data_IF_990927973824
#
_entry.id   IF_990927973824
#
_cell.length_a   1.000
_cell.length_b   1.000
_cell.length_c   1.000
_cell.angle_alpha   90.00
_cell.angle_beta   90.00
_cell.angle_gamma   90.00
#
_symmetry.space_group_name_H-M   'P 1'
#
loop_
_entity.id
_entity.type
_entity.pdbx_description
1 polymer ?
#
# COMPACT_ATOMS: atom_id res chain seq x y z
N UNK A 1 -29.65 -14.55 -1.19
CA UNK A 1 -28.82 -13.54 -0.37
C UNK A 1 -27.41 -13.19 -1.48
N UNK A 2 -27.61 -11.91 -1.56
CA UNK A 2 -26.27 -10.97 -2.71
C UNK A 2 -24.84 -11.52 -2.00
N UNK A 3 -23.92 -11.24 -3.09
CA UNK A 3 -22.93 -11.51 -2.44
C UNK A 3 -21.62 -10.28 -2.65
N UNK A 4 -21.23 -10.17 -1.99
CA UNK A 4 -20.01 -9.32 -1.58
C UNK A 4 -19.00 -9.54 -2.85
N UNK A 5 -18.15 -8.45 -2.88
CA UNK A 5 -17.29 -8.29 -4.04
C UNK A 5 -15.87 -9.52 -3.59
N UNK A 6 -15.59 -10.17 -2.33
CA UNK A 6 -15.13 -10.95 -2.04
C UNK A 6 -15.68 -12.38 -2.46
N UNK A 7 -16.62 -12.61 -2.17
CA UNK A 7 -17.14 -13.65 -2.97
C UNK A 7 -17.43 -13.73 -4.19
N UNK A 8 -17.93 -13.06 -4.79
CA UNK A 8 -18.17 -13.12 -6.58
C UNK A 8 -16.57 -12.89 -7.19
N UNK A 9 -15.66 -12.73 -6.41
CA UNK A 9 -14.35 -12.72 -7.33
C UNK A 9 -13.63 -14.39 -6.90
N UNK A 10 -14.04 -14.81 -5.54
CA UNK A 10 -13.34 -16.54 -5.30
C UNK A 10 -14.20 -17.28 -5.82
N UNK A 11 -15.62 -16.74 -6.75
CA UNK A 11 -16.37 -17.60 -7.30
C UNK A 11 -15.96 -17.80 -8.65
N UNK A 12 -15.45 -16.57 -8.96
CA UNK A 12 -15.07 -16.63 -10.54
C UNK A 12 -14.11 -17.67 -10.52
N UNK A 13 -12.98 -17.53 -9.58
CA UNK A 13 -11.06 -18.05 -9.64
C UNK A 13 -11.27 -19.42 -9.03
N UNK A 14 -12.34 -19.58 -8.31
CA UNK A 14 -12.69 -21.93 -8.29
C UNK A 14 -13.71 -22.14 -8.71
N UNK A 15 -14.23 -21.23 -10.03
CA UNK A 15 -15.49 -21.95 -10.23
C UNK A 15 -16.84 -22.26 -9.79
N UNK A 16 -16.96 -21.97 -8.39
CA UNK A 16 -18.03 -22.72 -7.36
C UNK A 16 -19.19 -21.36 -7.70
N UNK A 17 -20.20 -22.11 -8.21
CA UNK A 17 -21.83 -21.31 -8.72
C UNK A 17 -21.99 -20.55 -6.76
N UNK A 18 -21.24 -20.93 -5.61
CA UNK A 18 -22.21 -20.43 -4.03
C UNK A 18 -21.09 -20.35 -3.31
N UNK A 19 -20.43 -19.44 -2.39
CA UNK A 19 -19.43 -19.77 -1.89
C UNK A 19 -20.42 -18.90 -0.54
N UNK A 20 -19.96 -19.14 1.05
CA UNK A 20 -20.27 -18.52 2.03
C UNK A 20 -18.90 -18.48 3.09
N UNK A 21 -19.21 -16.86 3.64
CA UNK A 21 -18.62 -17.11 4.87
C UNK A 21 -17.60 -17.82 5.54
N UNK A 22 -16.95 -18.51 5.91
CA UNK A 22 -16.06 -19.27 6.08
C UNK A 22 -16.18 -21.27 5.87
N UNK A 23 -16.14 -20.88 4.44
CA UNK A 23 -16.03 -22.14 4.08
C UNK A 23 -14.37 -22.17 3.22
N UNK A 24 -14.26 -23.25 3.44
CA UNK A 24 -12.39 -23.71 3.35
C UNK A 24 -12.87 -24.04 1.63
N UNK A 25 -11.62 -23.39 0.69
CA UNK A 25 -11.90 -23.43 -1.03
C UNK A 25 -10.13 -23.76 -1.05
N UNK A 26 -10.52 -24.12 -2.45
CA UNK A 26 -8.74 -24.36 -3.15
C UNK A 26 -9.05 -23.39 -3.60
N UNK A 27 -8.66 -22.20 -4.05
CA UNK A 27 -7.97 -21.01 -4.75
C UNK A 27 -7.06 -21.48 -6.06
N UNK A 28 -6.99 -21.34 -6.87
CA UNK A 28 -5.42 -20.91 -7.80
C UNK A 28 -5.32 -19.38 -8.42
N UNK A 29 -4.71 -18.93 -7.27
CA UNK A 29 -3.39 -17.49 -7.62
C UNK A 29 -3.57 -17.36 -8.88
N UNK A 30 -3.83 -16.10 -9.56
CA UNK A 30 -3.67 -15.70 -11.13
C UNK A 30 -2.71 -14.76 -11.09
N UNK A 31 -1.78 -14.70 -10.00
CA UNK A 31 -0.05 -14.12 -9.81
C UNK A 31 -0.01 -14.50 -8.12
N UNK A 32 1.44 -14.69 -8.42
CA UNK A 32 2.39 -15.05 -7.13
C UNK A 32 3.39 -14.23 -7.18
N UNK A 33 3.56 -13.22 -6.46
CA UNK A 33 4.86 -11.98 -5.94
C UNK A 33 5.44 -12.62 -4.72
N UNK A 34 6.55 -12.46 -5.44
CA UNK A 34 7.77 -13.05 -4.11
C UNK A 34 8.94 -11.60 -4.16
N UNK A 35 9.14 -10.80 -2.71
CA UNK A 35 10.07 -10.18 -3.27
C UNK A 35 11.32 -10.49 -2.47
N UNK A 36 12.35 -9.84 -2.60
CA UNK A 36 13.89 -9.68 -2.03
C UNK A 36 14.02 -10.63 -0.75
N UNK A 37 13.51 -9.77 0.42
CA UNK A 37 13.32 -10.61 1.82
C UNK A 37 13.31 -11.82 2.34
N UNK A 38 12.11 -12.12 1.21
CA UNK A 38 11.68 -13.86 1.70
C UNK A 38 12.31 -14.77 0.64
N UNK A 39 12.66 -13.91 -0.69
CA UNK A 39 13.36 -15.30 -2.04
C UNK A 39 14.22 -16.25 -1.21
N UNK A 40 15.21 -15.87 -0.25
CA UNK A 40 15.78 -17.22 0.05
C UNK A 40 15.27 -18.59 0.70
N UNK A 41 14.15 -17.78 1.63
CA UNK A 41 13.00 -18.94 2.08
C UNK A 41 12.37 -19.33 1.46
N UNK A 42 11.66 -19.00 0.40
CA UNK A 42 10.80 -19.45 -0.11
C UNK A 42 11.73 -20.79 -1.47
N UNK A 43 12.97 -20.27 -1.85
CA UNK A 43 14.52 -21.62 -2.01
C UNK A 43 14.33 -22.40 -1.49
N UNK A 44 14.53 -22.48 -0.41
CA UNK A 44 14.83 -23.24 0.70
C UNK A 44 12.81 -24.00 0.71
N UNK A 45 12.25 -23.87 1.34
CA UNK A 45 11.16 -24.22 1.49
C UNK A 45 10.69 -25.31 -0.47
N UNK A 46 10.88 -24.63 -1.52
CA UNK A 46 10.73 -25.42 -2.39
C UNK A 46 11.62 -26.95 -2.59
N UNK A 47 13.18 -26.36 -1.81
CA UNK A 47 13.77 -27.67 -1.82
C UNK A 47 13.43 -28.68 -0.66
N UNK A 48 13.08 -28.35 0.63
CA UNK A 48 12.14 -28.73 1.43
C UNK A 48 11.18 -29.68 1.31
N UNK A 49 10.26 -28.76 0.51
CA UNK A 49 9.22 -29.74 -0.38
C UNK A 49 9.44 -30.88 -1.54
N UNK A 50 10.52 -31.04 -1.98
CA UNK A 50 11.23 -31.08 -3.30
C UNK A 50 10.33 -31.07 -4.60
N UNK A 51 9.79 -29.71 -4.44
CA UNK A 51 9.41 -29.34 -5.92
C UNK A 51 10.95 -29.42 -6.86
N UNK A 52 10.70 -30.02 -8.13
CA UNK A 52 11.82 -29.46 -9.01
C UNK A 52 11.62 -28.68 -10.58
N UNK A 53 9.99 -28.07 -10.20
CA UNK A 53 9.17 -26.94 -11.14
C UNK A 53 8.05 -26.42 -10.47
N UNK A 54 7.99 -25.36 -11.01
CA UNK A 54 6.73 -24.40 -10.43
C UNK A 54 5.59 -25.24 -11.43
N UNK A 55 4.33 -25.32 -10.67
CA UNK A 55 2.93 -25.66 -11.40
C UNK A 55 3.15 -24.39 -12.80
N UNK A 56 3.04 -23.23 -12.90
CA UNK A 56 3.23 -22.33 -13.90
C UNK A 56 3.98 -20.98 -13.26
N UNK A 57 5.52 -21.01 -13.85
CA UNK A 57 6.27 -19.77 -13.46
C UNK A 57 5.63 -18.94 -14.93
N UNK A 58 4.68 -18.66 -15.35
CA UNK A 58 4.36 -17.67 -16.11
C UNK A 58 3.33 -16.91 -15.19
N UNK A 59 3.03 -17.39 -13.93
CA UNK A 59 2.06 -17.05 -13.12
C UNK A 59 3.12 -16.48 -11.76
N UNK A 60 4.28 -16.48 -11.44
CA UNK A 60 5.19 -15.84 -10.42
C UNK A 60 5.89 -14.85 -11.32
N UNK A 61 6.24 -13.45 -10.27
CA UNK A 61 6.65 -12.52 -10.24
C UNK A 61 7.87 -12.22 -8.96
N UNK A 62 9.00 -11.88 -9.40
CA UNK A 62 9.96 -11.37 -8.22
C UNK A 62 10.34 -10.03 -8.05
N UNK A 63 10.13 -8.97 -7.07
CA UNK A 63 10.59 -7.70 -7.01
C UNK A 63 11.60 -8.09 -5.99
N UNK A 64 13.07 -7.03 -6.25
CA UNK A 64 14.14 -6.57 -5.53
C UNK A 64 13.75 -5.33 -5.29
N UNK A 65 13.02 -4.89 -4.36
CA UNK A 65 13.24 -3.60 -3.96
C UNK A 65 12.87 -3.24 -2.66
N UNK A 66 12.97 -3.88 -1.45
CA UNK A 66 13.33 -3.76 0.12
C UNK A 66 14.48 -3.88 0.24
N UNK A 67 15.72 -4.67 -0.34
CA UNK A 67 16.89 -4.76 -0.14
C UNK A 67 17.51 -4.27 -1.29
N UNK A 68 17.20 -3.16 -2.10
CA UNK A 68 17.59 -2.15 -3.52
C UNK A 68 17.48 -1.10 -3.04
N UNK A 69 18.54 -0.39 -3.42
CA UNK A 69 20.13 -0.75 -3.45
C UNK A 69 20.53 -1.62 -1.93
N UNK A 70 21.41 -2.70 -2.30
CA UNK A 70 21.36 -3.22 -1.25
C UNK A 70 22.56 -2.72 -0.30
N UNK A 71 22.54 -2.74 0.98
CA UNK A 71 23.79 -2.73 1.96
C UNK A 71 24.22 -3.20 3.11
N UNK A 72 24.89 -3.15 4.05
CA UNK A 72 25.79 -4.65 4.48
C UNK A 72 25.28 -4.40 5.39
N UNK A 73 24.66 -3.49 6.33
CA UNK A 73 23.73 -3.70 7.72
C UNK A 73 22.61 -4.32 7.41
N UNK A 74 21.69 -4.27 6.02
CA UNK A 74 20.62 -5.42 6.44
C UNK A 74 20.69 -6.47 5.49
N UNK A 75 22.38 -6.49 5.24
CA UNK A 75 23.02 -7.82 4.59
C UNK A 75 22.90 -8.63 3.95
N UNK A 76 21.62 -7.71 2.83
CA UNK A 76 22.30 -8.91 1.70
C UNK A 76 22.08 -8.86 0.21
N UNK A 77 23.62 -8.69 0.04
CA UNK A 77 23.46 -9.29 -1.29
C UNK A 77 23.31 -10.40 -1.72
N UNK A 78 23.24 -11.40 -0.71
CA UNK A 78 22.61 -12.95 -1.09
C UNK A 78 21.47 -12.44 -1.13
N UNK A 79 20.39 -12.06 -0.59
CA UNK A 79 18.76 -12.06 -0.62
C UNK A 79 19.14 -11.43 -2.16
N UNK A 80 19.57 -10.69 -2.59
CA UNK A 80 19.54 -9.99 -4.58
C UNK A 80 19.78 -11.57 -5.43
N UNK A 81 21.16 -11.97 -4.94
CA UNK A 81 21.37 -13.17 -5.51
C UNK A 81 19.98 -14.34 -5.48
N UNK A 82 20.03 -14.38 -4.55
CA UNK A 82 18.48 -15.67 -4.35
C UNK A 82 17.03 -15.47 -4.97
N UNK A 83 16.98 -14.07 -5.13
CA UNK A 83 15.93 -13.42 -6.28
C UNK A 83 16.28 -14.13 -7.56
N UNK A 84 17.74 -14.26 -7.84
CA UNK A 84 17.99 -14.30 -9.44
C UNK A 84 17.93 -15.74 -9.54
N UNK A 85 18.57 -16.35 -8.57
CA UNK A 85 18.42 -17.95 -8.42
C UNK A 85 17.28 -18.76 -8.88
N UNK A 86 16.21 -18.19 -7.75
CA UNK A 86 15.08 -18.34 -8.12
C UNK A 86 14.17 -18.25 -9.14
N UNK A 87 14.58 -16.92 -9.87
CA UNK A 87 14.31 -17.04 -11.58
C UNK A 87 14.72 -17.68 -12.21
N UNK A 88 16.18 -18.09 -12.40
CA UNK A 88 16.90 -18.63 -13.42
C UNK A 88 16.49 -20.01 -13.03
N UNK A 89 16.27 -20.76 -11.81
CA UNK A 89 16.46 -22.10 -11.73
C UNK A 89 15.02 -22.74 -11.68
N UNK A 90 13.97 -21.76 -11.94
CA UNK A 90 12.43 -22.44 -11.70
C UNK A 90 12.04 -21.79 -13.17
N UNK A 91 12.72 -20.63 -14.33
CA UNK A 91 12.30 -20.07 -15.00
C UNK A 91 11.30 -18.88 -15.41
N UNK A 92 11.06 -18.41 -13.92
CA UNK A 92 10.35 -17.17 -13.64
C UNK A 92 11.33 -16.11 -14.51
N UNK A 93 10.26 -15.58 -15.84
CA UNK A 93 10.89 -14.31 -16.45
C UNK A 93 10.57 -12.92 -16.01
N UNK A 94 9.55 -12.79 -14.75
CA UNK A 94 9.29 -11.79 -14.42
C UNK A 94 9.77 -11.27 -13.21
N UNK A 95 11.36 -10.66 -13.49
CA UNK A 95 12.13 -10.18 -12.47
C UNK A 95 12.70 -9.19 -12.57
N UNK A 96 12.16 -8.17 -11.68
CA UNK A 96 12.25 -6.64 -11.43
C UNK A 96 12.99 -6.17 -10.59
N UNK A 97 14.44 -5.29 -10.74
CA UNK A 97 14.49 -5.12 -9.81
C UNK A 97 15.73 -3.41 -9.93
N UNK A 98 15.14 -2.67 -9.04
CA UNK A 98 15.72 -1.21 -8.97
C UNK A 98 14.36 -0.08 -9.51
N UNK A 99 13.60 -1.01 -10.01
CA UNK A 99 12.10 -0.39 -10.76
C UNK A 99 11.87 0.49 -9.70
N UNK A 100 11.33 0.22 -8.55
CA UNK A 100 10.30 0.99 -7.78
C UNK A 100 10.02 -0.06 -6.80
N UNK A 101 8.68 -0.07 -6.02
CA UNK A 101 8.34 -0.33 -5.01
C UNK A 101 7.34 -1.91 -5.54
N UNK A 102 7.48 -3.25 -5.37
CA UNK A 102 6.54 -3.68 -5.84
C UNK A 102 5.25 -3.91 -5.52
N UNK A 103 4.90 -3.25 -4.91
CA UNK A 103 3.27 -2.91 -4.83
C UNK A 103 2.46 -1.66 -5.69
N UNK A 104 3.51 -1.01 -5.95
CA UNK A 104 3.29 -0.25 -7.02
C UNK A 104 3.25 -1.25 -8.49
N UNK A 105 4.64 -1.31 -8.53
CA UNK A 105 4.62 -1.95 -9.90
C UNK A 105 3.98 -3.36 -9.98
N UNK A 106 2.95 -3.94 -9.56
CA UNK A 106 2.12 -4.88 -9.43
C UNK A 106 0.43 -4.32 -10.18
N UNK A 107 0.55 -3.18 -10.22
CA UNK A 107 -0.61 -2.29 -10.75
C UNK A 107 -0.24 -1.83 -11.84
N UNK A 108 0.90 -1.01 -11.98
CA UNK A 108 1.77 -0.61 -13.08
C UNK A 108 1.46 -1.37 -14.26
N UNK A 109 2.56 -2.61 -13.90
CA UNK A 109 2.63 -3.65 -15.02
C UNK A 109 1.57 -4.37 -15.25
N UNK A 110 0.41 -4.32 -14.70
CA UNK A 110 -0.78 -5.07 -14.55
C UNK A 110 -0.69 -6.27 -14.24
N UNK A 111 0.16 -7.13 -13.45
CA UNK A 111 -0.08 -8.21 -12.33
C UNK A 111 -1.02 -8.58 -12.19
N UNK A 112 -1.55 -7.20 -11.44
CA UNK A 112 -2.40 -7.70 -10.19
C UNK A 112 -4.18 -6.65 -11.18
N UNK A 113 -4.31 -7.67 -11.90
CA UNK A 113 -6.22 -7.19 -13.08
C UNK A 113 -7.34 -7.11 -11.69
N UNK A 114 -8.14 -6.35 -12.52
CA UNK A 114 -9.76 -6.74 -11.47
C UNK A 114 -9.81 -7.81 -11.59
N UNK A 115 -10.77 -8.56 -10.73
CA UNK A 115 -11.36 -9.77 -10.51
C UNK A 115 -10.40 -10.65 -10.79
N UNK A 116 -9.32 -10.96 -10.36
CA UNK A 116 -8.34 -11.75 -10.79
C UNK A 116 -7.97 -12.03 -8.46
N UNK A 117 -7.27 -12.76 -8.59
CA UNK A 117 -6.75 -13.50 -7.52
C UNK A 117 -4.99 -13.84 -7.19
N UNK A 118 -4.95 -12.55 -6.05
CA UNK A 118 -3.24 -12.33 -6.11
C UNK A 118 -2.62 -13.18 -4.83
N UNK A 119 -1.73 -13.31 -4.34
CA UNK A 119 -0.93 -13.72 -3.40
C UNK A 119 0.54 -13.42 -3.16
N UNK A 120 1.17 -13.14 -2.28
CA UNK A 120 2.22 -12.09 -2.17
C UNK A 120 3.07 -12.51 -0.85
N UNK A 121 4.00 -12.57 -0.77
CA UNK A 121 5.36 -12.59 0.27
C UNK A 121 5.09 -11.59 1.32
N UNK A 122 4.52 -10.51 0.42
CA UNK A 122 4.34 -9.10 1.73
C UNK A 122 3.02 -8.74 2.19
N UNK A 123 3.06 -8.06 3.21
CA UNK A 123 2.13 -7.79 4.14
C UNK A 123 0.75 -6.94 3.38
N UNK A 124 1.77 -6.00 2.95
CA UNK A 124 0.34 -4.94 1.79
C UNK A 124 0.34 -5.09 0.70
N UNK A 125 0.17 -6.38 0.49
CA UNK A 125 -0.56 -7.39 -0.77
C UNK A 125 -2.22 -6.96 -0.84
N UNK A 126 -3.22 -6.55 0.15
CA UNK A 126 -4.34 -5.65 0.31
C UNK A 126 -4.41 -4.37 -0.77
N UNK A 127 -3.06 -3.78 -1.01
CA UNK A 127 -3.15 -2.49 -2.40
C UNK A 127 -3.91 -2.69 -3.36
N UNK A 128 -3.49 -4.43 -3.66
CA UNK A 128 -3.88 -4.21 -5.00
C UNK A 128 -6.01 -3.91 -5.33
N UNK A 129 -6.15 -4.55 -4.25
CA UNK A 129 -7.81 -4.18 -3.82
C UNK A 129 -8.17 -3.22 -4.33
N UNK A 130 -7.49 -1.88 -4.45
CA UNK A 130 -7.98 -0.77 -4.62
C UNK A 130 -7.91 -0.59 -6.38
N UNK A 131 -7.91 -1.63 -7.03
CA UNK A 131 -8.50 -2.27 -8.40
C UNK A 131 -9.12 -2.98 -8.84
N UNK A 132 -9.94 -3.85 -7.70
CA UNK A 132 -10.74 -4.60 -7.45
C UNK A 132 -10.29 -5.78 -7.75
N UNK A 133 -8.84 -6.19 -7.10
CA UNK A 133 -8.39 -7.68 -7.38
C UNK A 133 -8.57 -8.18 -5.63
N UNK A 134 -9.00 -9.34 -6.08
CA UNK A 134 -8.81 -9.79 -4.64
C UNK A 134 -7.04 -10.36 -4.03
N UNK A 135 -7.01 -9.87 -3.25
CA UNK A 135 -5.42 -10.08 -2.82
C UNK A 135 -4.93 -9.92 -1.49
N UNK A 136 -3.97 -10.96 -1.55
CA UNK A 136 -3.46 -10.73 0.42
C UNK A 136 -2.15 -11.67 0.26
N UNK A 137 -1.52 -11.05 1.62
CA UNK A 137 -0.46 -11.80 1.53
C UNK A 137 -0.25 -13.19 2.44
N UNK A 138 0.82 -13.82 1.97
CA UNK A 138 0.91 -15.41 2.75
C UNK A 138 2.47 -15.38 2.82
N UNK A 139 2.54 -16.72 4.06
CA UNK A 139 3.88 -16.89 4.77
C UNK A 139 4.63 -17.48 3.19
N UNK A 140 5.90 -17.40 3.81
CA UNK A 140 6.86 -18.16 2.48
C UNK A 140 7.10 -19.43 2.51
N UNK A 141 6.56 -19.92 3.19
CA UNK A 141 6.02 -21.30 2.96
C UNK A 141 4.84 -22.14 2.54
N UNK A 142 3.67 -20.92 2.26
CA UNK A 142 2.40 -21.29 2.06
C UNK A 142 2.89 -20.57 0.26
N UNK A 143 3.89 -19.89 -0.44
CA UNK A 143 4.09 -19.42 -0.57
C UNK A 143 4.82 -20.23 -2.00
N UNK A 144 5.61 -21.11 -1.04
CA UNK A 144 6.20 -21.96 -1.81
C UNK A 144 5.77 -23.03 -2.23
N UNK A 145 4.69 -23.78 -1.18
CA UNK A 145 3.94 -24.57 -1.91
C UNK A 145 2.58 -24.26 -2.90
N UNK A 146 2.57 -22.89 -2.79
CA UNK A 146 1.78 -22.52 -4.10
C UNK A 146 2.23 -22.33 -5.37
N UNK A 147 3.35 -22.29 -5.62
CA UNK A 147 4.36 -21.85 -6.83
C UNK A 147 4.38 -23.06 -6.82
N UNK A 148 4.58 -24.14 -6.14
CA UNK A 148 5.11 -25.80 -6.56
C UNK A 148 3.50 -26.32 -6.98
N UNK A 149 2.51 -26.21 -6.46
CA UNK A 149 1.43 -26.77 -6.41
C UNK A 149 0.32 -26.39 -7.76
N UNK A 150 0.29 -24.70 -7.59
CA UNK A 150 -0.79 -23.85 -8.58
C UNK A 150 -1.94 -23.46 -7.64
N UNK A 151 -1.99 -23.99 -6.30
CA UNK A 151 -3.20 -23.92 -5.64
C UNK A 151 -3.03 -23.33 -3.87
N UNK A 152 -3.93 -23.08 -3.37
CA UNK A 152 -3.92 -22.34 -2.21
C UNK A 152 -5.04 -22.84 -1.52
N UNK A 153 -5.01 -23.29 -0.26
CA UNK A 153 -6.61 -23.35 0.59
C UNK A 153 -6.91 -21.76 0.72
N UNK A 154 -7.92 -21.80 1.07
CA UNK A 154 -8.37 -20.25 1.70
C UNK A 154 -9.58 -20.54 2.44
N UNK A 155 -9.88 -19.58 3.39
CA UNK A 155 -11.18 -19.81 3.78
C UNK A 155 -11.79 -18.40 3.30
N UNK A 156 -13.17 -18.42 3.41
CA UNK A 156 -13.75 -17.23 2.57
C UNK A 156 -14.33 -16.29 4.11
N UNK A 157 -13.71 -15.25 3.39
CA UNK A 157 -13.75 -13.87 4.49
C UNK A 157 -15.07 -13.46 4.41
N UNK A 158 -15.37 -13.30 6.08
CA UNK A 158 -16.77 -12.49 6.30
C UNK A 158 -16.43 -11.12 5.46
N UNK A 159 -17.09 -10.03 5.53
CA UNK A 159 -16.94 -8.85 4.98
C UNK A 159 -17.44 -8.00 5.85
N UNK A 160 -16.91 -6.58 5.49
CA UNK A 160 -17.26 -5.29 6.65
C UNK A 160 -17.39 -4.23 5.52
N UNK A 161 -18.34 -3.73 5.44
CA UNK A 161 -18.87 -2.27 4.25
C UNK A 161 -18.66 -1.11 5.25
N UNK A 162 -17.83 -0.09 4.19
CA UNK A 162 -17.70 0.88 4.73
C UNK A 162 -18.13 2.13 3.66
N UNK A 163 -19.09 3.05 4.03
CA UNK A 163 -19.89 3.45 3.13
C UNK A 163 -19.11 5.22 3.39
N UNK A 164 -18.35 5.73 2.53
CA UNK A 164 -18.43 7.07 2.78
C UNK A 164 -18.71 7.80 1.54
N UNK A 165 -19.94 9.09 2.50
CA UNK A 165 -20.79 9.88 1.21
C UNK A 165 -19.66 11.38 1.40
N UNK A 166 -20.46 12.41 0.45
CA UNK A 166 -19.92 13.42 0.21
C UNK A 166 -18.44 13.86 -0.59
N UNK A 167 -18.33 15.16 0.11
CA UNK A 167 -17.23 15.71 -0.73
C UNK A 167 -16.34 15.91 0.59
N UNK A 168 -15.32 15.62 0.14
CA UNK A 168 -13.90 15.94 0.80
C UNK A 168 -13.33 17.28 1.16
N UNK A 169 -13.50 17.65 2.33
CA UNK A 169 -12.80 19.28 2.67
C UNK A 169 -11.43 19.21 2.12
N UNK A 170 -11.55 20.73 1.33
CA UNK A 170 -9.70 21.03 1.41
C UNK A 170 -9.17 20.67 2.34
N UNK A 171 -7.99 20.31 1.78
CA UNK A 171 -6.59 19.60 2.92
C UNK A 171 -6.82 18.03 2.94
N UNK A 172 -8.19 17.62 2.87
CA UNK A 172 -8.32 16.16 3.48
C UNK A 172 -8.07 16.09 2.00
N UNK A 173 -7.17 14.11 2.41
CA UNK A 173 -7.05 13.11 1.42
C UNK A 173 -7.55 11.40 1.78
N UNK A 174 -7.22 10.65 1.09
CA UNK A 174 -7.94 9.44 0.90
C UNK A 174 -7.07 8.45 2.33
N UNK A 175 -5.85 9.21 2.47
CA UNK A 175 -4.89 8.76 3.66
C UNK A 175 -5.68 9.56 5.04
N UNK A 176 -6.63 10.24 5.05
CA UNK A 176 -7.29 10.82 5.87
C UNK A 176 -8.47 9.90 6.18
N UNK A 177 -9.15 9.58 5.18
CA UNK A 177 -10.07 8.35 5.27
C UNK A 177 -9.65 7.19 5.66
N UNK A 178 -8.82 6.44 5.46
CA UNK A 178 -8.32 5.15 6.04
C UNK A 178 -7.36 5.36 7.41
N UNK A 179 -7.22 6.57 7.95
CA UNK A 179 -6.74 6.83 9.26
C UNK A 179 -8.29 7.06 10.34
N UNK A 180 -9.17 7.69 9.72
CA UNK A 180 -10.62 7.63 10.91
C UNK A 180 -11.00 6.37 10.79
N UNK A 181 -10.81 5.62 9.53
CA UNK A 181 -11.29 3.40 10.13
C UNK A 181 -10.43 2.91 10.79
N UNK A 182 -8.97 3.44 10.64
CA UNK A 182 -8.33 2.91 11.46
C UNK A 182 -8.23 3.43 13.20
N UNK A 183 -9.12 4.16 12.69
CA UNK A 183 -9.26 4.74 14.41
C UNK A 183 -10.49 3.92 15.34
N UNK A 184 -11.53 4.07 14.39
CA UNK A 184 -12.95 2.54 14.15
C UNK A 184 -13.02 1.73 14.47
N UNK A 185 -12.13 1.00 13.72
CA UNK A 185 -11.57 -0.69 13.45
C UNK A 185 -10.69 -1.06 14.43
N UNK A 186 -9.84 0.03 15.11
CA UNK A 186 -8.62 -0.66 15.64
C UNK A 186 -7.92 -1.60 14.85
N UNK A 187 -6.59 -1.62 15.22
CA UNK A 187 -5.56 -2.84 14.55
C UNK A 187 -5.92 -4.35 14.19
N UNK A 188 -6.65 -4.98 15.03
CA UNK A 188 -7.78 -5.88 15.03
C UNK A 188 -8.85 -6.01 14.55
N UNK A 189 -9.68 -5.13 14.28
CA UNK A 189 -11.18 -5.51 13.75
C UNK A 189 -11.76 -5.51 13.00
N UNK A 190 -10.82 -5.52 11.56
CA UNK A 190 -10.87 -6.15 9.98
C UNK A 190 -10.06 -8.24 10.18
N UNK A 191 -10.04 -8.43 11.54
CA UNK A 191 -8.80 -9.47 11.61
C UNK A 191 -9.17 -10.64 10.81
N UNK A 192 -8.82 -11.17 9.86
CA UNK A 192 -9.13 -11.59 8.63
C UNK A 192 -10.40 -11.52 7.92
N UNK A 193 -10.94 -10.35 7.39
CA UNK A 193 -12.08 -9.99 6.82
C UNK A 193 -12.18 -8.83 5.73
N UNK A 194 -12.95 -8.98 4.88
CA UNK A 194 -12.89 -7.96 3.83
C UNK A 194 -13.09 -6.93 3.80
N UNK A 195 -12.57 -5.54 4.00
CA UNK A 195 -13.47 -4.39 3.90
C UNK A 195 -13.51 -4.14 2.44
N UNK A 196 -14.70 -3.45 2.33
CA UNK A 196 -15.69 -3.18 0.78
C UNK A 196 -15.85 -1.63 1.58
N UNK A 197 -14.92 -1.00 0.12
CA UNK A 197 -15.51 0.50 0.26
C UNK A 197 -16.53 0.90 -0.84
N UNK A 198 -17.35 1.64 -0.57
CA UNK A 198 -18.87 2.29 -1.59
C UNK A 198 -19.06 3.57 -0.94
N UNK A 199 -19.94 4.18 -1.65
CA UNK A 199 -20.21 5.68 -1.61
C UNK A 199 -19.70 6.79 -2.47
N UNK A 200 -20.40 7.72 -2.71
CA UNK A 200 -19.53 8.70 -3.65
C UNK A 200 -18.83 9.64 -3.20
N UNK A 201 -17.93 9.27 -2.13
CA UNK A 201 -16.45 9.95 -2.16
C UNK A 201 -15.83 8.71 -2.24
N UNK A 202 -15.65 7.74 -2.30
CA UNK A 202 -15.08 6.78 -2.80
C UNK A 202 -15.26 6.52 -4.09
N UNK A 203 -16.26 6.74 -4.94
CA UNK A 203 -16.35 6.85 -6.25
C UNK A 203 -15.56 7.88 -6.98
N UNK A 204 -15.41 8.97 -6.35
CA UNK A 204 -14.78 10.38 -6.70
C UNK A 204 -14.04 9.82 -6.71
N UNK A 205 -12.95 9.18 -5.50
CA UNK A 205 -11.35 9.03 -5.88
C UNK A 205 -10.81 8.61 -7.04
N UNK A 206 -9.34 9.38 -7.29
CA UNK A 206 -8.79 8.70 -7.78
C UNK A 206 -7.85 7.45 -7.79
N UNK A 207 -7.30 6.46 -9.12
CA UNK A 207 -6.78 5.73 -8.51
C UNK A 207 -5.95 5.13 -7.52
N UNK A 208 -4.77 6.40 -7.28
CA UNK A 208 -3.81 6.76 -6.13
C UNK A 208 -4.55 6.83 -4.88
N UNK A 209 -5.38 7.41 -4.90
CA UNK A 209 -6.39 7.43 -3.24
C UNK A 209 -6.58 6.36 -3.15
N UNK A 210 -7.63 5.56 -4.39
CA UNK A 210 -8.17 3.76 -3.74
C UNK A 210 -7.12 3.45 -3.48
N UNK A 211 -5.64 3.02 -3.84
CA UNK A 211 -4.56 2.01 -3.39
C UNK A 211 -4.22 2.56 -2.22
N UNK A 212 -4.20 4.17 -1.81
CA UNK A 212 -3.79 4.31 -0.67
C UNK A 212 -4.87 3.76 0.66
N UNK A 213 -5.99 4.01 0.21
CA UNK A 213 -7.13 3.18 1.32
C UNK A 213 -6.49 1.81 1.40
N UNK A 214 -6.63 0.87 0.26
CA UNK A 214 -6.60 -0.37 0.51
C UNK A 214 -5.01 -1.16 1.15
N UNK A 215 -4.30 -0.04 0.39
CA UNK A 215 -2.95 -0.08 1.64
C UNK A 215 -3.19 -0.31 2.61
N UNK A 216 -3.47 0.71 3.31
CA UNK A 216 -3.59 1.11 4.84
C UNK A 216 -4.70 -0.21 5.48
N UNK A 217 -5.59 -0.02 4.79
CA UNK A 217 -6.62 -1.37 5.29
C UNK A 217 -6.05 -2.30 6.15
N UNK A 218 -5.00 -2.46 5.84
CA UNK A 218 -4.46 -3.99 6.25
C UNK A 218 -3.69 -3.62 7.78
N UNK A 219 -3.80 -2.84 8.47
CA UNK A 219 -3.50 -1.83 9.26
C UNK A 219 -4.87 -1.97 10.48
N UNK A 220 -5.78 -2.25 10.00
CA UNK A 220 -7.13 -3.21 11.09
C UNK A 220 -7.38 -4.66 10.56
N UNK A 221 -5.79 -5.40 10.26
CA UNK A 221 -5.92 -7.21 10.26
C UNK A 221 -6.84 -7.76 9.40
N UNK A 222 -7.09 -6.61 8.31
CA UNK A 222 -7.79 -7.19 7.28
C UNK A 222 -7.04 -8.43 6.29
N UNK A 223 -8.22 -9.04 5.58
CA UNK A 223 -7.50 -10.05 4.85
C UNK A 223 -7.58 -9.61 3.12
N UNK A 224 -8.40 -8.46 2.77
CA UNK A 224 -8.58 -7.96 1.43
C UNK A 224 -9.11 -6.72 2.06
N UNK A 225 -8.87 -6.04 0.92
CA UNK A 225 -8.87 -4.45 1.12
C UNK A 225 -10.18 -4.08 -0.80
N UNK A 226 -11.19 -3.71 -0.61
CA UNK A 226 -11.84 -4.19 -2.28
C UNK A 226 -12.79 -2.82 -2.47
N UNK A 227 -12.09 -2.48 -3.88
CA UNK A 227 -13.21 -1.10 -4.32
C UNK A 227 -14.36 -1.67 -5.66
N UNK A 228 -15.02 -1.26 -5.90
CA UNK A 228 -15.94 -1.35 -7.02
C UNK A 228 -14.74 -0.97 -8.44
N UNK A 229 -15.30 -2.18 -9.38
CA UNK A 229 -13.99 -1.21 -10.59
C UNK A 229 -15.38 -0.58 -11.11
N UNK A 230 -15.14 0.47 -11.60
CA UNK A 230 -15.74 1.67 -12.54
C UNK A 230 -15.06 1.78 -13.73
N UNK A 231 -15.67 3.17 -14.44
CA UNK A 231 -14.91 3.47 -15.68
C UNK A 231 -13.14 4.37 -15.09
N UNK A 232 -13.00 4.57 -14.12
CA UNK A 232 -11.40 4.48 -13.84
C UNK A 232 -10.45 2.99 -13.45
N UNK A 233 -11.52 2.27 -13.46
CA UNK A 233 -10.54 1.18 -13.00
C UNK A 233 -10.38 1.38 -15.11
N UNK A 234 -11.28 0.90 -15.28
CA UNK A 234 -11.11 0.30 -16.98
C UNK A 234 -10.53 0.65 -17.67
N UNK A 235 -10.18 2.64 -17.46
CA UNK A 235 -9.44 3.59 -17.85
C UNK A 235 -8.05 2.80 -17.78
N UNK A 236 -7.42 3.02 -16.61
CA UNK A 236 -6.42 2.97 -15.80
C UNK A 236 -5.42 1.44 -16.10
N UNK A 237 -6.53 0.45 -16.11
CA UNK A 237 -5.81 -0.57 -16.43
C UNK A 237 -5.90 -0.93 -18.75
N UNK A 238 -6.62 -0.01 -19.10
CA UNK A 238 -6.85 -0.09 -20.79
C UNK A 238 -8.01 -1.36 -20.76
N UNK A 239 -8.83 -1.52 -19.82
CA UNK A 239 -9.66 -3.24 -20.10
C UNK A 239 -11.17 -2.46 -20.86
N UNK A 240 -12.21 -3.01 -21.19
CA UNK A 240 -13.62 -2.37 -21.71
C UNK A 240 -14.32 -3.10 -20.38
N UNK A 241 -15.16 -1.79 -19.73
CA UNK A 241 -15.77 -1.56 -18.70
C UNK A 241 -16.09 -2.86 -18.42
N UNK A 242 -17.21 -3.66 -19.71
CA UNK A 242 -17.98 -4.76 -19.41
C UNK A 242 -17.50 -6.09 -18.62
N UNK A 243 -16.27 -5.89 -19.08
CA UNK A 243 -14.84 -7.05 -18.55
C UNK A 243 -14.84 -7.36 -17.15
N UNK A 244 -15.31 -6.03 -16.44
CA UNK A 244 -15.15 -5.82 -15.27
C UNK A 244 -16.12 -5.18 -14.09
N UNK A 245 -17.37 -4.51 -14.69
CA UNK A 245 -17.90 -4.15 -14.19
C UNK A 245 -19.46 -5.11 -13.26
N UNK A 246 -18.89 -6.19 -13.32
CA UNK A 246 -19.41 -7.54 -12.33
C UNK A 246 -18.87 -7.44 -10.67
N UNK A 247 -17.68 -6.68 -10.82
CA UNK A 247 -16.47 -6.37 -9.55
C UNK A 247 -17.52 -5.43 -8.71
N UNK A 248 -18.76 -5.40 -8.05
CA UNK A 248 -19.65 -4.85 -7.41
C UNK A 248 -20.16 -5.16 -6.68
N UNK A 249 -20.50 -5.31 -5.46
CA UNK A 249 -21.58 -5.97 -4.06
C UNK A 249 -22.82 -6.13 -4.56
N UNK A 250 -23.54 -7.02 -4.54
CA UNK A 250 -25.03 -7.08 -4.61
C UNK A 250 -25.22 -6.27 -3.67
N UNK A 251 -27.03 -5.68 -4.43
CA UNK A 251 -27.77 -4.81 -3.00
C UNK A 251 -28.11 -5.43 -1.80
N UNK A 252 -28.26 -6.35 -1.84
CA UNK A 252 -28.76 -7.73 -0.08
C UNK A 252 -27.50 -8.65 -0.24
N UNK A 253 -26.35 -7.99 -0.53
CA UNK A 253 -24.96 -8.61 0.16
C UNK A 253 -25.29 -8.61 1.51
N UNK A 254 -24.28 -9.57 2.39
CA UNK A 254 -24.44 -9.82 4.06
C UNK A 254 -22.98 -9.23 3.99
N UNK A 255 -22.75 -8.23 5.14
CA UNK A 255 -22.04 -7.51 6.13
C UNK A 255 -22.02 -7.76 7.72
N UNK A 256 -21.16 -8.11 8.31
CA UNK A 256 -20.84 -8.48 9.40
C UNK A 256 -20.57 -7.27 10.61
N UNK A 257 -20.36 -6.12 9.82
CA UNK A 257 -20.07 -4.87 10.16
C UNK A 257 -20.45 -3.77 8.95
N UNK A 258 -20.96 -2.47 9.47
CA UNK A 258 -20.81 -1.39 8.42
C UNK A 258 -20.73 -0.53 9.48
N UNK A 259 -19.80 0.53 8.58
CA UNK A 259 -19.41 2.22 9.00
C UNK A 259 -19.98 2.92 7.60
N UNK A 260 -20.16 3.82 8.33
CA UNK A 260 -20.64 5.13 7.29
C UNK A 260 -20.33 6.55 8.14
N UNK A 261 -18.92 7.49 7.17
CA UNK A 261 -18.57 8.44 6.90
C UNK A 261 -19.46 9.56 6.27
N UNK A 262 -19.51 10.54 6.79
CA UNK A 262 -19.69 12.01 5.78
C UNK A 262 -18.04 12.27 5.60
N UNK A 263 -18.27 12.68 4.11
CA UNK A 263 -16.58 13.39 3.99
C UNK A 263 -16.59 14.83 4.39
N UNK A 264 -17.60 15.60 4.61
CA UNK A 264 -17.43 16.65 5.26
C UNK A 264 -17.00 17.26 6.70
N UNK A 265 -17.53 15.63 7.48
CA UNK A 265 -16.59 15.69 9.12
C UNK A 265 -14.90 15.41 9.21
N UNK A 266 -14.66 14.67 8.30
CA UNK A 266 -13.50 14.34 8.17
C UNK A 266 -12.41 15.55 8.08
N UNK A 267 -11.51 15.76 8.91
CA UNK A 267 -10.49 16.44 9.17
C UNK A 267 -9.04 15.59 9.00
N UNK A 268 -8.12 16.58 8.35
CA UNK A 268 -6.69 15.84 8.63
C UNK A 268 -6.48 15.25 9.64
N UNK A 269 -6.15 13.83 9.41
CA UNK A 269 -5.68 13.13 10.78
C UNK A 269 -4.32 12.85 10.61
N UNK A 270 -3.86 12.52 12.00
CA UNK A 270 -2.26 11.71 11.77
C UNK A 270 -2.53 10.28 12.82
N UNK A 271 -1.70 8.95 12.21
CA UNK A 271 -1.19 8.13 13.49
C UNK A 271 -0.45 8.67 14.45
N UNK A 272 -0.66 8.58 15.10
CA UNK A 272 0.41 9.11 16.49
C UNK A 272 1.77 7.57 16.95
N UNK A 273 2.63 8.21 17.26
CA UNK A 273 3.60 6.81 17.55
C UNK A 273 2.80 5.60 18.56
N UNK A 274 3.52 4.61 18.34
CA UNK A 274 3.32 3.34 18.80
C UNK A 274 2.40 2.38 18.27
N UNK A 275 1.62 2.79 17.18
CA UNK A 275 0.72 2.13 16.72
C UNK A 275 -0.01 2.73 16.14
N UNK A 276 -0.68 2.05 14.85
CA UNK A 276 -1.09 3.16 13.53
C UNK A 276 -2.33 3.09 13.44
N UNK A 277 -3.31 2.92 14.59
CA UNK A 277 -4.29 3.04 15.15
C UNK A 277 -4.74 3.75 16.59
N UNK A 278 -3.27 4.48 16.60
CA UNK A 278 -3.31 5.84 17.66
C UNK A 278 -3.70 7.30 16.73
N UNK A 279 -4.64 7.10 16.06
CA UNK A 279 -4.81 8.44 15.32
C UNK A 279 -5.79 9.47 16.35
N UNK A 280 -5.33 10.63 16.04
CA UNK A 280 -5.67 11.80 16.73
C UNK A 280 -6.19 13.04 15.26
N UNK A 281 -6.65 13.65 15.87
CA UNK A 281 -7.30 15.30 14.92
C UNK A 281 -5.68 15.82 14.72
N UNK A 282 -5.64 16.67 13.24
CA UNK A 282 -4.45 17.75 13.30
C UNK A 282 -4.31 18.77 14.73
N UNK A 283 -5.31 19.31 15.01
CA UNK A 283 -5.57 20.06 16.00
C UNK A 283 -5.42 19.74 17.66
N UNK A 284 -5.33 18.06 17.62
CA UNK A 284 -4.88 17.76 18.85
C UNK A 284 -3.47 17.76 19.12
N UNK A 285 -2.28 17.51 18.00
CA UNK A 285 -1.11 16.93 17.73
C UNK A 285 -0.26 18.59 17.02
N UNK A 286 -1.03 19.27 16.58
CA UNK A 286 -0.29 20.61 16.07
C UNK A 286 0.87 20.79 16.69
N UNK A 287 2.00 21.38 15.99
CA UNK A 287 3.16 22.41 16.82
C UNK A 287 4.19 21.20 17.43
N UNK A 288 4.03 20.20 17.45
CA UNK A 288 4.87 19.19 17.87
C UNK A 288 6.27 18.94 17.29
N UNK A 289 7.31 19.27 17.61
CA UNK A 289 8.54 19.95 16.56
C UNK A 289 9.32 18.22 16.03
N UNK A 290 9.45 18.55 14.35
CA UNK A 290 9.97 17.17 13.53
C UNK A 290 11.39 17.78 13.87
N UNK A 291 12.05 16.17 13.39
CA UNK A 291 13.39 16.25 13.00
C UNK A 291 13.74 16.09 11.66
N UNK A 292 12.53 15.02 10.96
CA UNK A 292 12.57 14.84 9.57
C UNK A 292 10.88 14.66 9.22
N UNK A 293 10.97 14.81 7.64
CA UNK A 293 9.67 14.28 6.79
C UNK A 293 10.04 13.29 5.82
N UNK A 294 9.13 12.48 5.50
CA UNK A 294 9.24 11.65 4.46
C UNK A 294 8.08 11.42 3.59
N UNK A 295 7.88 11.48 2.54
CA UNK A 295 7.33 11.78 1.36
C UNK A 295 7.75 10.64 0.57
N UNK A 296 6.74 9.84 0.46
CA UNK A 296 6.76 8.31 -0.52
C UNK A 296 6.20 6.96 0.01
N UNK A 297 6.22 5.96 -0.23
CA UNK A 297 6.33 4.66 0.00
C UNK A 297 5.21 3.77 -1.24
N UNK A 298 4.81 2.71 -0.81
CA UNK A 298 3.64 2.24 -1.95
C UNK A 298 2.38 2.87 -0.93
N UNK A 299 2.38 3.65 -0.27
CA UNK A 299 0.88 3.94 0.30
C UNK A 299 1.07 5.55 0.08
N UNK A 300 2.10 6.24 -0.19
CA UNK A 300 1.97 8.02 -0.96
C UNK A 300 2.97 8.36 -1.68
N UNK A 301 3.11 7.38 -2.32
CA UNK A 301 4.40 7.81 -3.82
C UNK A 301 4.06 7.72 -4.83
N UNK A 302 2.61 7.48 -5.35
CA UNK A 302 1.73 7.89 -6.15
C UNK A 302 2.45 9.22 -7.30
N UNK A 303 2.28 9.79 -8.26
CA UNK A 303 1.97 10.43 -9.31
C UNK A 303 1.64 11.85 -8.28
N UNK A 304 0.24 11.40 -8.14
CA UNK A 304 -1.06 12.33 -7.57
C UNK A 304 -0.31 12.53 -5.77
N UNK A 305 0.53 12.01 -5.32
CA UNK A 305 1.10 12.29 -3.84
C UNK A 305 1.87 13.49 -3.88
N UNK A 306 3.02 13.24 -5.50
CA UNK A 306 4.27 13.71 -5.22
C UNK A 306 3.74 15.46 -5.89
N UNK A 307 2.48 15.69 -6.68
CA UNK A 307 1.76 16.21 -6.91
C UNK A 307 1.56 17.40 -5.96
N UNK A 308 1.02 17.08 -5.06
CA UNK A 308 0.22 17.17 -3.91
C UNK A 308 1.23 17.89 -3.00
N UNK A 309 2.15 17.18 -2.69
CA UNK A 309 3.60 17.59 -2.56
C UNK A 309 4.70 18.62 -3.11
N UNK A 310 4.57 18.60 -4.04
CA UNK A 310 5.67 19.82 -4.76
C UNK A 310 4.72 20.99 -5.08
N UNK A 311 3.60 21.07 -4.76
CA UNK A 311 2.44 22.21 -5.00
C UNK A 311 3.02 23.00 -3.86
N UNK A 312 2.82 22.25 -2.38
CA UNK A 312 3.02 22.88 -1.36
C UNK A 312 4.75 23.74 -1.28
N UNK A 313 5.24 22.42 -1.75
CA UNK A 313 6.97 22.79 -1.53
C UNK A 313 7.33 24.07 -2.45
N UNK A 314 7.13 24.49 -3.57
CA UNK A 314 7.12 24.68 -4.57
C UNK A 314 7.50 26.44 -4.31
N UNK A 315 8.51 27.18 -4.65
CA UNK A 315 8.86 28.13 -4.32
C UNK A 315 9.39 28.84 -2.97
N UNK A 316 9.30 27.70 -1.69
CA UNK A 316 9.46 27.67 -0.68
C UNK A 316 11.12 26.87 -0.07
N UNK A 317 11.77 26.88 1.21
CA UNK A 317 12.51 26.24 1.48
C UNK A 317 12.04 25.35 2.88
N UNK A 318 12.16 24.38 2.96
CA UNK A 318 12.26 23.50 4.45
C UNK A 318 12.44 24.42 5.53
N UNK A 319 12.06 23.87 6.44
CA UNK A 319 12.68 24.35 7.82
C UNK A 319 14.37 24.00 7.98
N UNK A 320 14.50 25.37 8.66
CA UNK A 320 16.07 24.79 9.09
C UNK A 320 16.51 23.83 10.19
N UNK A 321 17.30 23.02 9.70
CA UNK A 321 17.56 21.68 10.49
C UNK A 321 16.61 20.47 10.32
N UNK A 322 15.66 20.33 9.22
CA UNK A 322 15.14 19.69 9.11
C UNK A 322 15.38 18.64 8.01
N UNK A 323 15.33 17.29 7.94
CA UNK A 323 15.56 16.59 6.67
C UNK A 323 14.10 16.32 6.08
N UNK A 324 14.11 16.18 5.00
CA UNK A 324 13.08 16.24 4.33
C UNK A 324 13.56 15.01 2.75
N UNK A 325 13.11 14.01 2.97
CA UNK A 325 13.16 12.96 1.85
C UNK A 325 12.04 12.80 1.29
N UNK A 326 11.79 12.73 0.07
CA UNK A 326 11.42 12.13 -0.86
C UNK A 326 11.33 11.27 -1.58
N UNK A 327 10.68 9.87 -1.87
CA UNK A 327 10.87 8.60 -3.02
C UNK A 327 9.87 8.55 -3.56
N UNK A 328 9.63 9.02 -5.09
CA UNK A 328 8.25 8.50 -6.01
C UNK A 328 8.57 6.99 -5.76
N UNK A 329 7.42 6.16 -5.43
CA UNK A 329 7.19 5.02 -5.44
C UNK A 329 7.60 4.12 -6.55
N UNK A 330 8.14 4.32 -7.96
CA UNK A 330 8.24 4.05 -8.96
C UNK A 330 9.28 4.44 -10.17
N UNK A 331 10.29 4.00 -10.99
CA UNK A 331 11.17 5.08 -11.47
C UNK A 331 9.96 5.54 -13.14
N UNK A 332 9.14 5.15 -13.20
CA UNK A 332 7.96 5.58 -13.94
C UNK A 332 7.21 6.92 -13.45
N UNK A 333 6.95 6.71 -12.15
CA UNK A 333 6.29 7.86 -11.32
C UNK A 333 7.57 8.80 -11.42
N UNK A 334 8.84 8.62 -11.03
CA UNK A 334 10.16 9.69 -11.31
C UNK A 334 9.90 10.04 -12.23
N UNK A 335 10.12 9.47 -13.31
CA UNK A 335 10.38 10.55 -14.82
C UNK A 335 9.32 11.03 -15.22
N UNK A 336 7.92 10.89 -14.52
CA UNK A 336 6.93 11.51 -14.99
C UNK A 336 6.86 12.72 -13.70
N UNK A 337 7.68 12.58 -12.73
CA UNK A 337 7.53 13.91 -11.99
C UNK A 337 8.91 14.73 -12.25
N UNK A 338 10.02 14.24 -13.12
CA UNK A 338 10.81 15.36 -13.97
C UNK A 338 10.40 15.70 -14.87
N UNK A 339 9.55 15.30 -15.52
CA UNK A 339 8.82 16.14 -16.61
C UNK A 339 8.11 17.34 -16.12
N UNK A 340 7.41 16.72 -15.31
CA UNK A 340 5.93 17.62 -14.78
C UNK A 340 7.09 18.95 -13.35
N UNK A 341 8.36 18.81 -13.39
CA UNK A 341 9.46 19.62 -12.47
C UNK A 341 8.91 19.23 -11.50
N UNK A 342 8.64 18.43 -10.47
CA UNK A 342 8.06 18.14 -9.52
C UNK A 342 9.63 17.95 -8.60
N UNK A 343 10.37 17.05 -9.62
CA UNK A 343 11.83 16.96 -8.77
C UNK A 343 12.37 17.59 -8.43
N UNK A 344 12.73 18.93 -9.31
CA UNK A 344 13.18 20.29 -9.40
C UNK A 344 12.19 21.00 -8.31
N UNK A 345 10.92 21.00 -7.86
CA UNK A 345 10.10 21.75 -6.67
C UNK A 345 11.41 21.40 -5.50
N UNK A 346 11.03 19.89 -5.39
CA UNK A 346 11.62 19.28 -4.21
C UNK A 346 13.29 19.95 -3.58
N UNK A 347 14.02 19.48 -5.11
CA UNK A 347 15.53 19.70 -5.20
C UNK A 347 15.57 20.77 -4.37
N UNK A 348 14.75 22.38 -5.33
CA UNK A 348 14.64 23.37 -4.78
C UNK A 348 14.16 23.86 -3.21
N UNK A 349 13.42 23.52 -2.94
CA UNK A 349 12.93 23.47 -1.73
C UNK A 349 14.07 22.72 -0.34
N UNK A 350 14.75 22.30 -0.90
CA UNK A 350 16.26 21.31 -0.08
C UNK A 350 15.49 20.06 0.47
N UNK A 351 14.79 19.19 -0.80
CA UNK A 351 14.65 17.95 0.13
C UNK A 351 15.64 16.89 -0.79
N UNK A 352 16.03 15.83 -0.15
CA UNK A 352 16.62 14.70 -0.68
C UNK A 352 15.93 14.17 -1.49
N UNK A 353 16.40 13.39 -2.65
CA UNK A 353 15.33 12.89 -3.33
C UNK A 353 16.02 11.45 -3.74
N UNK A 354 15.49 10.69 -3.42
CA UNK A 354 16.30 9.10 -3.69
C UNK A 354 15.21 8.02 -4.65
N UNK A 355 16.23 7.35 -4.92
CA UNK A 355 15.61 6.12 -5.81
C UNK A 355 14.77 5.68 -5.84
N UNK A 356 13.99 5.03 -6.61
CA UNK A 356 12.36 4.23 -5.99
C UNK A 356 12.67 2.98 -5.37
N UNK A 357 12.45 3.12 -4.09
CA UNK A 357 12.45 2.37 -3.49
C UNK A 357 11.70 1.52 -2.02
N UNK A 358 11.73 0.93 -1.62
CA UNK A 358 10.80 0.25 -0.05
C UNK A 358 11.45 1.70 0.90
N UNK A 359 12.97 1.87 1.00
CA UNK A 359 13.53 3.10 1.84
C UNK A 359 13.78 2.59 3.33
N UNK A 360 13.12 4.23 4.03
CA UNK A 360 12.83 4.68 5.38
C UNK A 360 11.62 3.58 5.41
N UNK A 361 10.79 3.58 5.22
CA UNK A 361 9.46 2.62 5.79
C UNK A 361 9.95 1.48 6.25
N UNK A 362 10.53 0.33 5.57
CA UNK A 362 10.95 -0.31 5.72
C UNK A 362 12.20 -0.98 6.73
N UNK A 363 12.99 0.64 7.22
CA UNK A 363 14.09 0.06 8.52
C UNK A 363 15.39 0.19 7.34
N UNK A 364 15.16 0.36 6.14
CA UNK A 364 16.08 0.92 4.77
C UNK A 364 16.92 2.21 4.89
N UNK A 365 17.95 2.32 4.25
CA UNK A 365 18.71 3.44 4.11
C UNK A 365 18.20 4.32 3.14
N UNK A 366 18.56 5.59 3.90
CA UNK A 366 18.28 6.90 3.58
C UNK A 366 17.24 7.70 4.81
N UNK A 367 18.07 8.31 6.11
CA UNK A 367 17.29 8.66 7.04
C UNK A 367 16.81 7.73 8.06
N UNK A 368 17.57 6.65 8.23
CA UNK A 368 17.51 6.47 9.69
C UNK A 368 17.68 6.94 11.08
N UNK A 369 16.37 7.00 11.75
CA UNK A 369 16.40 8.11 13.33
C UNK A 369 17.16 7.81 14.31
N UNK A 370 17.71 8.78 14.68
CA UNK A 370 18.53 8.21 16.06
C UNK A 370 17.61 8.30 17.51
N UNK A 371 18.26 8.66 18.40
CA UNK A 371 17.20 8.13 19.44
C UNK A 371 16.98 9.87 19.87
N UNK A 372 15.26 9.87 20.76
CA UNK A 372 14.81 11.39 20.49
C UNK A 372 14.24 11.81 19.29
N UNK A 373 14.76 11.59 18.42
CA UNK A 373 14.11 12.36 16.89
C UNK A 373 12.82 12.06 16.40
N UNK A 374 12.41 12.88 16.12
CA UNK A 374 10.85 12.60 15.34
C UNK A 374 10.54 12.95 13.67
N UNK A 375 9.92 11.55 13.15
CA UNK A 375 9.57 11.54 12.05
C UNK A 375 8.46 11.80 11.39
N UNK A 376 7.55 12.47 10.55
CA UNK A 376 5.86 12.62 9.81
C UNK A 376 7.04 11.50 8.74
N UNK A 377 6.05 10.70 8.26
CA UNK A 377 5.87 10.05 7.07
C UNK A 377 4.83 9.86 6.96
N UNK A 378 4.78 9.68 5.35
CA UNK A 378 3.24 9.00 4.58
C UNK A 378 3.53 7.83 4.39
N UNK A 379 4.36 7.02 4.94
CA UNK A 379 4.45 5.67 4.77
C UNK A 379 3.00 4.94 5.75
N UNK A 380 3.01 3.17 5.65
CA UNK A 380 2.25 2.60 6.47
C UNK A 380 2.10 2.18 7.78
N UNK A 381 3.39 2.44 8.44
CA UNK A 381 3.58 1.85 9.92
C UNK A 381 4.56 2.77 10.86
N UNK A 382 4.19 2.97 11.40
CA UNK A 382 4.82 3.57 13.12
C UNK A 382 5.52 2.76 14.75
N UNK A 383 5.30 1.69 13.75
CA UNK A 383 6.22 0.65 15.54
C UNK A 383 7.36 1.01 15.75
N UNK A 384 7.77 0.74 16.92
CA UNK A 384 8.40 0.75 17.61
C UNK A 384 9.89 0.87 16.85
N UNK A 385 11.01 1.41 16.35
CA UNK A 385 12.34 0.82 16.01
C UNK A 385 11.85 0.73 14.40
N UNK A 386 10.85 1.10 14.00
CA UNK A 386 10.61 1.04 12.63
C UNK A 386 11.76 1.94 11.21
N UNK A 387 11.73 3.07 12.02
CA UNK A 387 12.43 3.76 11.42
C UNK A 387 13.63 4.41 11.55
N UNK A 388 14.58 3.55 12.81
CA UNK A 388 15.34 3.18 13.54
C UNK A 388 16.04 3.00 14.60
N UNK A 389 16.04 3.84 15.24
CA UNK A 389 16.08 3.42 17.35
C UNK A 389 14.62 3.19 17.55
N UNK A 390 14.79 2.45 18.75
CA UNK A 390 13.49 2.18 19.69
C UNK A 390 12.96 3.79 20.37
N UNK A 391 13.89 4.14 20.48
CA UNK A 391 13.48 5.35 21.29
C UNK A 391 12.94 6.55 19.88
N UNK A 392 12.86 6.81 18.82
CA UNK A 392 12.58 7.51 17.82
C UNK A 392 11.06 7.43 17.63
N UNK A 393 10.55 8.56 17.37
CA UNK A 393 8.99 8.94 17.54
C UNK A 393 8.46 8.95 15.50
N UNK A 394 7.57 8.05 15.52
CA UNK A 394 6.97 8.04 13.95
C UNK A 394 5.44 8.50 14.11
N UNK A 395 5.54 9.88 13.50
CA UNK A 395 3.85 10.18 13.26
C UNK A 395 3.78 9.62 11.42
N UNK A 396 2.08 9.27 11.07
CA UNK A 396 2.14 9.11 10.18
C UNK A 396 0.67 10.22 9.40
N UNK A 397 1.31 10.46 8.07
CA UNK A 397 -0.45 11.88 7.74
C UNK A 397 -0.39 11.43 6.34
N UNK A 398 -1.03 12.20 5.46
CA UNK A 398 -1.21 12.51 4.13
C UNK A 398 -0.24 13.50 3.77
N UNK A 399 0.34 12.84 2.25
CA UNK A 399 1.57 14.18 1.67
C UNK A 399 1.13 15.32 2.14
N UNK A 400 0.02 16.19 2.11
CA UNK A 400 -0.05 17.78 2.16
C UNK A 400 0.16 18.12 3.52
N UNK A 401 -0.30 17.34 4.59
CA UNK A 401 0.35 17.60 6.41
C UNK A 401 1.95 17.47 6.13
N UNK A 402 2.40 16.33 5.54
CA UNK A 402 3.69 16.01 5.70
C UNK A 402 4.28 17.64 4.46
N UNK A 403 4.25 17.52 3.75
CA UNK A 403 5.16 18.73 2.69
C UNK A 403 4.61 20.47 3.81
N UNK A 404 2.72 20.46 4.40
CA UNK A 404 2.96 21.71 5.42
C UNK A 404 4.23 21.36 6.49
N UNK A 405 4.41 20.62 7.16
CA UNK A 405 4.65 20.25 8.33
C UNK A 405 6.38 20.54 7.96
N UNK A 406 6.86 20.08 6.53
CA UNK A 406 8.42 20.03 6.35
C UNK A 406 8.75 21.42 6.16
N UNK A 407 7.97 23.03 5.65
CA UNK A 407 7.57 24.23 5.89
C UNK A 407 8.01 24.90 7.26
N UNK A 408 7.49 24.48 7.94
CA UNK A 408 7.43 25.18 9.66
C UNK A 408 8.31 24.37 10.28
N UNK A 409 8.55 22.93 10.12
CA UNK A 409 9.86 22.14 11.36
C UNK A 409 8.64 21.40 12.35
N UNK A 410 7.40 21.80 12.36
CA UNK A 410 6.42 21.26 13.08
C UNK A 410 5.11 20.85 12.52
N UNK A 411 4.17 19.69 13.40
CA UNK A 411 3.34 18.95 12.48
C UNK A 411 2.37 20.64 12.29
N UNK A 412 2.27 20.39 11.44
CA UNK A 412 1.27 21.80 10.59
C UNK A 412 0.06 21.04 9.94
N UNK A 413 -0.92 21.97 10.28
CA UNK A 413 -2.32 21.68 9.55
C UNK A 413 -2.10 22.35 8.18
N UNK A 414 -2.44 21.61 6.62
CA UNK A 414 -2.48 21.51 5.45
C UNK A 414 -3.22 22.91 5.44
N UNK A 415 -4.21 22.63 5.84
CA UNK A 415 -5.70 23.72 5.18
C UNK A 415 -5.01 25.73 5.46
N UNK A 416 -4.00 25.63 6.21
CA UNK A 416 -3.39 26.99 7.01
C UNK A 416 -2.57 27.40 5.59
N UNK A 417 -1.98 26.00 4.92
CA UNK A 417 -0.53 26.56 4.02
C UNK A 417 -0.98 26.56 2.48
N UNK A 418 -2.13 26.00 2.31
CA UNK A 418 -2.98 26.00 0.61
C UNK A 418 -3.81 27.29 0.52
N UNK A 419 -3.62 28.14 1.12
CA UNK A 419 -4.24 29.35 0.60
C UNK A 419 -3.77 29.81 -0.09
N UNK A 420 -3.65 29.58 -1.78
CA UNK A 420 -3.49 30.60 -2.92
C UNK A 420 -3.82 29.69 -3.85
#
# INVERSE_FOLDING_TARGET
MGCTMAEKILMKNTGLSHLAPGDLIMTRPDMCMVHDIYTPFVVQKLDEMKFRRLADPEKAVIFLDHLCPTNQATGDPRHYHKGHELSDRFGIRKLHAGEGISHTLMHEYRYALPGTVVVATDSHTPTYGGGGCFCTGIGYTEMAATLGSGEMWMKVPEAIRITVEGELPAGVYAKDIVLQVLKDLRSDGGTYKSLEYVGSTIDALDMSGRYTIANMSLEAGCKTALFAADQKTADYFGLPLEKISWIHPDPDAHYVRELYYRAEELVPYLSCPQGVDNVHSIEEVQGTPLNEVYIGSCTNGSLEDMAVAARILQGHHVAPYLKLITIPASIGIYRQCMRLGYIRAFVEAGAMVAHPCCGLCCGQPYGLMSDGEVVLGTNNRNFIGRMGTTKSLIYLSSPATAAASALTGVITDPRTVTAD
#
